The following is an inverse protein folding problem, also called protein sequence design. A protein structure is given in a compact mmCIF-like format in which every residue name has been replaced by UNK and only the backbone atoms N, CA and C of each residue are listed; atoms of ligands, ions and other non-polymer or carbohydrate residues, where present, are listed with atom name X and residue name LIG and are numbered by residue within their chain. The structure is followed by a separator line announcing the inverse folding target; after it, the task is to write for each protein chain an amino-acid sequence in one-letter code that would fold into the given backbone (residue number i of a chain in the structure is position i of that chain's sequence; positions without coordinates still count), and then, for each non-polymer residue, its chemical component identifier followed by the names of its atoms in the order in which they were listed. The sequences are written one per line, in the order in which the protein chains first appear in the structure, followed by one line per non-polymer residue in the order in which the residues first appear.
data_IF_709938102826
#
_entry.id   IF_709938102826
#
_cell.length_a   1.000
_cell.length_b   1.000
_cell.length_c   1.000
_cell.angle_alpha   90.00
_cell.angle_beta   90.00
_cell.angle_gamma   90.00
#
_symmetry.space_group_name_H-M   'P 1'
#
loop_
_entity.id
_entity.type
_entity.pdbx_description
1 polymer ?
#
# COMPACT_ATOMS: atom_id res chain seq x y z
N UNK A 1 -20.79 3.62 6.76
CA UNK A 1 -20.00 3.17 7.87
C UNK A 1 -18.99 4.51 8.51
N UNK A 2 -20.53 5.54 9.44
CA UNK A 2 -20.45 6.55 9.92
C UNK A 2 -19.83 6.50 11.27
N UNK A 3 -18.74 6.12 11.71
CA UNK A 3 -18.37 5.60 12.89
C UNK A 3 -17.29 6.71 13.34
N UNK A 4 -16.99 7.85 12.72
CA UNK A 4 -16.34 9.35 13.10
C UNK A 4 -15.25 8.55 13.33
N UNK A 5 -14.18 8.00 12.72
CA UNK A 5 -12.62 7.81 13.17
C UNK A 5 -11.98 9.07 12.42
N UNK A 6 -11.51 9.50 13.73
CA UNK A 6 -9.82 10.37 13.25
C UNK A 6 -8.93 10.30 11.95
N UNK A 7 -8.78 9.06 11.72
CA UNK A 7 -7.76 8.34 10.36
C UNK A 7 -8.22 7.03 10.25
N UNK A 8 -8.39 6.15 9.37
CA UNK A 8 -8.05 5.31 8.84
C UNK A 8 -7.23 4.89 8.10
N UNK A 9 -6.49 3.68 8.98
CA UNK A 9 -5.00 3.04 8.41
C UNK A 9 -5.53 1.15 7.80
N UNK A 10 -5.14 1.21 6.47
CA UNK A 10 -5.31 0.61 5.60
C UNK A 10 -4.73 -0.37 5.07
N UNK A 11 -4.57 -1.44 5.84
CA UNK A 11 -3.39 -3.13 5.86
C UNK A 11 -4.28 -3.92 5.26
N UNK A 12 -4.65 -3.56 4.30
CA UNK A 12 -5.41 -5.24 3.94
C UNK A 12 -5.15 -5.53 2.65
N UNK A 13 -4.75 -7.01 2.43
CA UNK A 13 -3.95 -7.48 1.30
C UNK A 13 -4.45 -7.63 -0.08
N UNK A 14 -5.74 -7.80 0.31
CA UNK A 14 -6.88 -8.76 -0.77
C UNK A 14 -7.55 -7.19 -1.42
N UNK A 15 -7.26 -6.93 -2.89
CA UNK A 15 -7.64 -6.11 -3.70
C UNK A 15 -9.04 -5.33 -3.80
N UNK A 16 -9.87 -6.26 -3.95
CA UNK A 16 -11.17 -6.27 -3.52
C UNK A 16 -11.86 -5.18 -2.30
N UNK A 17 -11.36 -5.67 -1.08
CA UNK A 17 -12.37 -5.39 -0.31
C UNK A 17 -11.07 -3.39 0.05
N UNK A 18 -9.54 -4.17 -0.32
CA UNK A 18 -9.03 -2.45 -0.28
C UNK A 18 -9.51 -1.74 -0.89
N UNK A 19 -9.55 -1.68 -2.25
CA UNK A 19 -10.24 -1.06 -2.97
C UNK A 19 -12.15 -0.02 -2.80
N UNK A 20 -12.59 -0.96 -2.69
CA UNK A 20 -13.81 -0.42 -1.69
C UNK A 20 -13.97 0.40 -0.33
N UNK A 21 -12.68 -0.39 0.20
CA UNK A 21 -12.49 1.12 1.57
C UNK A 21 -11.70 2.23 1.11
N UNK A 22 -10.75 2.14 0.32
CA UNK A 22 -10.49 3.31 0.23
C UNK A 22 -10.96 4.08 -1.28
N UNK A 23 -11.86 3.63 -1.88
CA UNK A 23 -13.08 4.39 -2.20
C UNK A 23 -14.09 5.24 -1.84
N UNK A 24 -14.75 4.24 -0.97
CA UNK A 24 -15.62 4.80 0.39
C UNK A 24 -14.56 5.84 0.83
N UNK A 25 -13.58 6.13 1.76
CA UNK A 25 -12.99 6.72 2.58
C UNK A 25 -12.47 8.37 1.80
N UNK A 26 -12.26 7.80 0.66
CA UNK A 26 -11.89 9.09 0.04
C UNK A 26 -13.64 9.77 -1.01
N UNK A 27 -14.24 8.88 -1.25
CA UNK A 27 -15.58 9.99 -1.67
C UNK A 27 -16.19 10.62 -0.19
N UNK A 28 -16.36 10.30 0.85
CA UNK A 28 -16.88 10.75 2.31
C UNK A 28 -15.45 11.43 3.01
N UNK A 29 -14.60 11.94 2.58
CA UNK A 29 -13.72 12.81 3.19
C UNK A 29 -12.53 12.24 4.25
N UNK A 30 -13.18 10.40 4.85
CA UNK A 30 -12.47 10.51 5.77
C UNK A 30 -10.80 10.18 5.76
N UNK A 31 -9.95 10.83 6.62
CA UNK A 31 -8.90 10.67 6.65
C UNK A 31 -8.11 9.32 6.59
N UNK A 32 -6.86 8.97 5.12
CA UNK A 32 -7.17 7.42 5.56
C UNK A 32 -5.61 7.56 5.05
N UNK A 33 -4.93 6.25 5.41
CA UNK A 33 -3.17 5.95 4.74
C UNK A 33 -3.47 4.55 4.46
N UNK A 34 -2.95 4.08 3.22
CA UNK A 34 -3.11 2.83 2.68
C UNK A 34 -1.68 2.15 2.73
N UNK A 35 -1.53 0.97 3.21
CA UNK A 35 0.13 0.29 2.93
C UNK A 35 -0.35 -0.35 1.08
N UNK A 36 1.27 -0.57 0.75
CA UNK A 36 1.17 -1.31 -0.32
C UNK A 36 1.64 -2.89 -0.09
N UNK A 37 2.18 -3.47 -0.63
CA UNK A 37 2.53 -4.52 -0.82
C UNK A 37 3.98 -5.10 -0.10
N UNK A 38 4.54 -5.33 1.22
CA UNK A 38 5.59 -5.40 2.30
C UNK A 38 6.11 -7.29 2.04
N UNK A 39 5.66 -7.73 1.28
CA UNK A 39 6.19 -8.96 1.31
C UNK A 39 7.18 -8.87 -0.30
N UNK A 40 8.09 -9.89 -0.42
CA UNK A 40 9.52 -10.02 -1.14
C UNK A 40 10.18 -8.68 -1.02
N UNK A 41 10.53 -8.39 0.42
CA UNK A 41 11.16 -6.98 0.52
C UNK A 41 12.04 -6.87 1.77
N UNK A 42 13.34 -6.84 2.04
CA UNK A 42 14.52 -7.20 3.11
C UNK A 42 15.07 -6.10 3.43
N UNK A 43 14.73 -4.80 2.89
CA UNK A 43 15.33 -3.52 3.67
C UNK A 43 14.40 -2.24 4.09
N UNK A 44 14.35 -2.27 5.32
CA UNK A 44 13.35 -1.53 6.11
C UNK A 44 13.32 0.01 5.15
N UNK A 45 14.97 0.63 5.19
CA UNK A 45 15.05 1.64 5.20
C UNK A 45 14.73 2.37 3.94
N UNK A 46 14.36 1.13 2.87
CA UNK A 46 13.55 1.99 1.53
C UNK A 46 11.97 2.45 1.91
N UNK A 47 11.77 2.28 2.85
CA UNK A 47 10.38 2.43 3.33
C UNK A 47 9.74 4.07 3.19
N UNK A 48 8.32 4.34 2.09
CA UNK A 48 8.26 6.14 2.23
C UNK A 48 6.60 5.70 1.75
N UNK A 49 6.66 7.25 2.09
CA UNK A 49 4.76 7.34 1.68
C UNK A 49 4.61 8.68 0.48
N UNK A 50 4.52 8.67 -0.33
CA UNK A 50 4.11 8.67 -1.55
C UNK A 50 2.23 8.75 -1.67
N UNK A 51 2.20 9.71 -2.98
CA UNK A 51 0.74 9.32 -3.49
C UNK A 51 0.67 8.00 -4.34
N UNK A 52 -0.90 7.32 -4.04
CA UNK A 52 -0.70 5.74 -4.64
C UNK A 52 -0.82 6.10 -6.24
N UNK A 53 -0.72 6.75 -7.28
CA UNK A 53 -0.57 7.07 -7.62
C UNK A 53 0.79 6.88 -8.38
N UNK A 54 1.58 7.12 -7.33
CA UNK A 54 3.53 7.42 -7.85
C UNK A 54 3.88 5.92 -7.34
N UNK A 55 3.35 5.28 -6.30
CA UNK A 55 4.35 4.12 -5.68
C UNK A 55 4.75 3.36 -7.45
N UNK A 56 6.20 2.70 -6.73
CA UNK A 56 6.59 1.84 -8.07
C UNK A 56 6.97 0.62 -6.90
N UNK A 57 7.19 -0.24 -7.90
CA UNK A 57 8.03 -1.73 -7.48
C UNK A 57 6.92 -2.62 -6.52
N UNK A 58 5.80 -2.34 -6.89
CA UNK A 58 4.69 -2.51 -6.00
C UNK A 58 3.37 -3.10 -6.48
N UNK A 59 3.07 -4.68 -7.38
CA UNK A 59 1.84 -5.00 -7.96
C UNK A 59 0.80 -5.07 -7.31
N UNK A 60 0.30 -4.99 -5.85
CA UNK A 60 -0.43 -4.87 -5.42
C UNK A 60 -0.92 -3.29 -5.22
N UNK A 61 0.02 -2.22 -5.15
CA UNK A 61 -0.27 -1.05 -5.48
C UNK A 61 -1.30 -0.62 -7.07
N UNK A 62 -0.29 -1.30 -7.99
CA UNK A 62 -0.78 -1.67 -9.11
C UNK A 62 -2.11 -2.28 -9.29
N UNK A 63 -2.63 -3.14 -8.85
CA UNK A 63 -3.74 -3.59 -9.31
C UNK A 63 -5.02 -3.01 -8.36
N UNK A 64 -4.76 -2.71 -7.61
CA UNK A 64 -5.40 -1.41 -6.59
C UNK A 64 -5.63 -0.14 -7.42
N UNK A 65 -4.83 0.59 -7.77
CA UNK A 65 -4.78 1.64 -9.55
C UNK A 65 -5.85 1.27 -10.44
N UNK A 66 -5.80 0.23 -11.17
CA UNK A 66 -6.43 -0.11 -11.69
C UNK A 66 -7.83 -1.15 -11.39
N UNK A 67 -7.85 -1.67 -10.17
CA UNK A 67 -9.53 -2.04 -9.33
C UNK A 67 -9.89 -0.31 -9.56
N UNK A 68 -9.18 0.41 -8.61
CA UNK A 68 -9.83 1.97 -8.10
C UNK A 68 -10.43 2.74 -9.20
N UNK A 69 -9.98 2.77 -10.73
CA UNK A 69 -9.96 3.11 -11.98
C UNK A 69 -11.43 2.58 -12.33
N UNK A 70 -11.47 1.10 -12.55
CA UNK A 70 -12.37 0.40 -13.45
C UNK A 70 -13.48 0.28 -12.68
N UNK A 71 -13.53 -0.19 -11.40
CA UNK A 71 -14.96 -0.33 -10.79
C UNK A 71 -15.56 0.71 -9.57
N UNK A 72 -14.92 1.76 -9.45
CA UNK A 72 -14.43 2.62 -8.76
C UNK A 72 -15.02 4.34 -9.00
N UNK A 73 -14.58 4.29 -10.28
CA UNK A 73 -14.36 5.67 -11.26
C UNK A 73 -12.94 6.59 -10.37
N UNK A 74 -12.24 6.06 -9.63
CA UNK A 74 -11.02 6.86 -9.36
C UNK A 74 -10.18 6.99 -10.28
N UNK A 75 -10.03 8.54 -10.76
CA UNK A 75 -8.84 8.56 -11.65
C UNK A 75 -7.82 9.74 -10.74
N UNK A 76 -6.74 9.63 -11.34
CA UNK A 76 -6.13 10.88 -11.17
C UNK A 76 -6.17 11.88 -12.00
N UNK A 77 -6.26 13.03 -11.20
CA UNK A 77 -6.40 14.80 -11.23
C UNK A 77 -5.27 15.27 -12.20
N UNK A 78 -5.61 16.14 -12.38
CA UNK A 78 -4.52 17.04 -13.77
C UNK A 78 -2.86 17.20 -12.50
N UNK A 79 -3.08 16.88 -11.61
CA UNK A 79 -1.55 17.05 -11.10
C UNK A 79 -0.69 15.44 -10.75
N UNK A 80 -1.84 14.44 -11.67
CA UNK A 80 -1.27 12.72 -10.96
C UNK A 80 -1.27 12.54 -10.07
N UNK A 81 -2.24 12.78 -9.71
CA UNK A 81 -2.68 12.19 -7.66
C UNK A 81 -3.88 11.75 -7.83
N UNK A 82 -4.14 10.34 -7.03
CA UNK A 82 -5.07 9.85 -6.62
C UNK A 82 -5.92 10.36 -5.41
N UNK A 83 -4.93 10.95 -4.60
CA UNK A 83 -5.26 12.01 -3.06
C UNK A 83 -5.40 10.89 -2.15
N UNK A 84 -4.70 9.77 -2.24
CA UNK A 84 -4.51 8.36 -1.41
C UNK A 84 -3.11 8.58 -0.67
N UNK A 85 -2.98 8.60 0.22
CA UNK A 85 -1.46 8.42 0.69
C UNK A 85 -1.05 7.17 1.03
N UNK A 86 -0.25 6.33 0.47
CA UNK A 86 0.41 5.18 0.66
C UNK A 86 1.88 4.81 1.24
N UNK A 87 2.18 4.23 1.85
CA UNK A 87 3.22 3.29 2.31
C UNK A 87 3.41 2.29 1.22
N UNK A 88 4.57 2.30 1.24
CA UNK A 88 5.56 1.59 -0.08
C UNK A 88 7.32 1.59 0.22
N UNK A 89 7.63 0.14 -0.69
CA UNK A 89 9.47 0.53 -0.86
C UNK A 89 9.50 1.06 -2.13
N UNK A 90 10.73 1.27 -1.91
CA UNK A 90 11.06 1.44 -3.40
C UNK A 90 12.02 0.62 -4.03
N UNK A 91 12.43 -0.49 -3.02
CA UNK A 91 12.95 -1.93 -2.90
C UNK A 91 12.29 -2.97 -3.83
N UNK A 92 13.02 -3.40 -5.12
CA UNK A 92 12.54 -4.86 -6.20
C UNK A 92 12.16 -5.56 -5.46
N UNK A 93 11.16 -6.43 -5.82
CA UNK A 93 10.66 -7.62 -4.96
C UNK A 93 11.49 -8.57 -5.33
N UNK A 94 11.56 -9.67 -4.21
CA UNK A 94 12.33 -10.80 -4.56
C UNK A 94 11.51 -11.58 -4.16
N UNK A 95 11.39 -12.69 -5.26
CA UNK A 95 10.48 -13.92 -5.31
C UNK A 95 11.19 -15.24 -5.17
N UNK A 96 10.65 -16.18 -4.58
CA UNK A 96 11.23 -17.41 -4.79
C UNK A 96 11.04 -18.31 -5.44
N UNK A 97 11.56 -19.38 -5.64
CA UNK A 97 12.13 -20.40 -6.73
C UNK A 97 11.42 -21.56 -6.60
N UNK A 98 11.24 -22.58 -7.46
CA UNK A 98 10.92 -23.76 -7.22
C UNK A 98 12.56 -24.47 -6.84
N UNK A 99 13.68 -24.49 -6.92
CA UNK A 99 14.75 -24.73 -6.13
C UNK A 99 15.07 -24.25 -4.97
N UNK A 100 14.11 -23.22 -4.33
CA UNK A 100 14.24 -22.69 -3.15
C UNK A 100 15.18 -21.76 -2.55
N UNK A 101 15.88 -20.93 -4.15
CA UNK A 101 16.52 -20.20 -3.77
C UNK A 101 15.76 -18.84 -4.21
N UNK A 102 16.01 -17.60 -4.35
CA UNK A 102 15.30 -16.40 -4.34
C UNK A 102 16.28 -15.42 -5.73
N UNK A 103 15.80 -15.08 -6.30
CA UNK A 103 15.98 -14.05 -7.25
C UNK A 103 14.86 -12.44 -7.40
N UNK A 104 15.43 -11.59 -7.87
CA UNK A 104 15.09 -10.33 -8.16
C UNK A 104 13.94 -9.90 -9.61
N UNK A 105 14.39 -10.82 -10.37
CA UNK A 105 13.28 -10.99 -11.93
C UNK A 105 12.21 -11.96 -11.34
N UNK A 106 11.22 -11.22 -12.11
CA UNK A 106 10.12 -11.46 -12.26
C UNK A 106 10.23 -12.61 -13.22
N UNK A 107 11.06 -12.68 -14.40
CA UNK A 107 10.83 -13.52 -15.68
C UNK A 107 11.04 -14.88 -15.10
N UNK A 108 11.80 -15.39 -14.48
CA UNK A 108 12.72 -17.07 -13.99
C UNK A 108 11.25 -17.06 -12.95
N UNK A 109 10.58 -16.49 -12.28
CA UNK A 109 10.30 -17.22 -11.16
C UNK A 109 8.77 -17.87 -11.65
N UNK A 110 8.95 -19.07 -11.35
CA UNK A 110 8.01 -20.30 -11.56
C UNK A 110 6.81 -20.43 -10.34
N UNK A 111 5.01 -20.51 -10.68
CA UNK A 111 4.37 -20.75 -9.41
C UNK A 111 3.38 -19.73 -9.22
N UNK A 112 2.64 -19.68 -8.18
CA UNK A 112 1.33 -18.62 -7.95
C UNK A 112 2.06 -17.64 -7.73
N UNK A 113 1.48 -16.64 -8.62
CA UNK A 113 2.66 -15.35 -8.56
C UNK A 113 1.47 -13.88 -7.54
N UNK A 114 0.88 -14.83 -6.34
CA UNK A 114 -0.38 -13.85 -5.53
C UNK A 114 0.48 -13.16 -4.62
N UNK A 115 0.13 -12.83 -4.31
CA UNK A 115 0.27 -11.80 -2.74
C UNK A 115 -0.19 -12.57 -1.77
N UNK A 116 -0.34 -13.77 -1.51
CA UNK A 116 -0.73 -14.19 -0.52
C UNK A 116 0.07 -15.18 0.37
N UNK A 117 -0.07 -15.10 2.18
CA UNK A 117 0.85 -16.15 2.95
C UNK A 117 1.23 -17.33 2.50
N UNK A 118 0.03 -17.69 1.69
CA UNK A 118 -0.09 -19.53 1.39
C UNK A 118 0.70 -19.83 0.22
N UNK A 119 0.71 -19.40 -0.62
CA UNK A 119 1.64 -19.69 -2.15
C UNK A 119 2.61 -18.53 -3.04
N UNK A 120 2.59 -16.63 -1.86
CA UNK A 120 3.43 -15.80 -2.52
C UNK A 120 4.53 -15.95 -2.17
N UNK A 121 5.22 -14.47 -1.90
CA UNK A 121 6.10 -13.80 -1.84
C UNK A 121 6.22 -14.09 -0.35
N UNK A 122 8.02 -14.55 0.24
CA UNK A 122 8.12 -14.55 1.93
C UNK A 122 7.72 -13.04 2.44
N UNK A 123 8.01 -12.86 3.60
CA UNK A 123 7.92 -11.79 4.61
C UNK A 123 8.77 -11.68 5.59
N UNK A 124 9.32 -10.52 6.08
CA UNK A 124 10.16 -10.50 6.76
C UNK A 124 9.60 -9.33 7.92
N UNK A 125 9.25 -9.41 9.66
CA UNK A 125 9.01 -8.80 10.55
C UNK A 125 9.57 -7.31 10.77
N UNK A 126 11.11 -6.96 10.22
CA UNK A 126 11.54 -6.15 10.25
C UNK A 126 11.25 -5.09 9.05
N UNK A 127 10.53 -5.74 8.14
CA UNK A 127 9.91 -4.50 6.66
C UNK A 127 8.79 -4.43 7.44
N UNK A 128 7.94 -5.73 7.37
CA UNK A 128 6.39 -5.66 7.27
C UNK A 128 6.10 -4.42 9.14
N UNK A 129 6.38 -5.24 9.93
CA UNK A 129 6.44 -3.80 10.99
C UNK A 129 6.55 -2.51 10.84
N UNK A 130 7.43 -1.97 10.08
CA UNK A 130 8.24 -0.74 10.06
C UNK A 130 6.90 0.17 8.60
N UNK A 131 6.33 -0.82 7.90
CA UNK A 131 5.21 -0.19 6.57
C UNK A 131 4.45 0.07 7.53
N UNK A 132 3.93 -0.90 9.53
CA UNK A 132 2.69 -0.22 10.33
C UNK A 132 3.35 1.01 11.02
N UNK A 133 4.14 1.25 11.05
CA UNK A 133 4.94 1.90 12.11
C UNK A 133 5.19 3.23 11.40
N UNK A 134 5.35 3.12 9.96
CA UNK A 134 5.53 4.56 9.33
C UNK A 134 4.41 4.75 8.36
N UNK A 135 2.92 4.16 8.50
CA UNK A 135 1.73 3.86 7.96
C UNK A 135 1.37 5.25 9.81
N UNK A 136 1.58 4.66 11.01
CA UNK A 136 0.99 4.87 11.85
C UNK A 136 1.71 6.72 12.28
N UNK A 137 2.93 6.66 11.79
CA UNK A 137 3.85 7.90 11.97
C UNK A 137 3.72 8.95 11.03
N UNK A 138 2.69 8.57 9.55
CA UNK A 138 1.87 9.38 8.95
C UNK A 138 1.20 10.09 9.34
N UNK A 139 0.00 9.20 9.82
CA UNK A 139 -1.57 9.39 10.34
C UNK A 139 -1.36 10.52 11.20
N UNK A 140 -0.41 10.23 12.81
CA UNK A 140 0.02 11.14 13.53
C UNK A 140 0.50 12.65 12.89
N UNK A 141 1.51 12.79 12.16
CA UNK A 141 1.84 13.72 11.61
C UNK A 141 0.67 14.48 10.83
N UNK A 142 -0.42 13.84 10.25
CA UNK A 142 -1.50 14.78 9.84
C UNK A 142 -2.19 15.10 10.35
N UNK A 143 -2.69 14.14 11.78
CA UNK A 143 -3.54 14.89 12.62
C UNK A 143 -2.92 15.90 13.40
N UNK A 144 -1.83 15.98 13.50
CA UNK A 144 -1.51 17.18 14.23
C UNK A 144 -1.18 18.63 13.76
N UNK A 145 -0.37 18.11 12.43
CA UNK A 145 -1.13 19.59 11.67
C UNK A 145 -2.71 20.01 11.38
N UNK A 146 -3.63 19.08 11.56
CA UNK A 146 -5.10 19.38 10.92
C UNK A 146 -5.28 19.95 12.64
N UNK A 147 -4.83 19.79 13.64
CA UNK A 147 -4.58 20.63 14.34
C UNK A 147 -4.52 22.09 14.80
N UNK A 148 -3.15 22.08 14.44
CA UNK A 148 -2.23 23.17 14.16
C UNK A 148 -2.90 24.42 13.57
N UNK A 149 -3.84 23.97 12.60
CA UNK A 149 -4.33 24.74 11.85
C UNK A 149 -5.61 25.15 12.04
N UNK A 150 -6.19 24.68 12.93
CA UNK A 150 -7.32 24.64 13.62
C UNK A 150 -7.33 25.57 14.62
N UNK A 151 -5.99 26.57 15.35
CA UNK A 151 -5.84 27.39 16.12
C UNK A 151 -5.25 28.70 15.84
#
# INVERSE_FOLDING_TARGET
MDAGFTYVIDAIDSVRPKAALIAYCRRYKVPLVTTGGAGGQIDPTQIQVADLAKTIQDPLAAKLRERLKHNFGVVKNSKGKLGVDCVFSTEALVYPQADGSVCAMKATAEGPKRMDCASGFGAATMVTATFGFVAVSHALKKIMAKAARQE
#
